data_IF_240495039460
#
_entry.id   IF_240495039460
#
_cell.length_a   1.000
_cell.length_b   1.000
_cell.length_c   1.000
_cell.angle_alpha   90.00
_cell.angle_beta   90.00
_cell.angle_gamma   90.00
#
_symmetry.space_group_name_H-M   'P 1'
#
loop_
_entity.id
_entity.type
_entity.pdbx_description
1 polymer ?
#
# COMPACT_ATOMS: atom_id res chain seq x y z
N UNK A 1 -14.12 -2.80 15.10
CA UNK A 1 -14.86 -2.58 14.19
C UNK A 1 -13.46 -2.81 12.55
N UNK A 2 -14.05 -3.80 11.54
CA UNK A 2 -13.33 -4.47 10.86
C UNK A 2 -13.12 -3.23 9.82
N UNK A 3 -12.05 -2.84 9.63
CA UNK A 3 -11.81 -1.80 8.56
C UNK A 3 -11.51 -2.12 7.00
N UNK A 4 -12.24 -3.39 6.20
CA UNK A 4 -12.32 -3.30 4.99
C UNK A 4 -12.25 -2.24 4.62
N UNK A 5 -10.57 -2.05 3.89
CA UNK A 5 -10.47 -1.18 2.68
C UNK A 5 -11.26 -2.24 1.83
N UNK A 6 -12.18 -1.15 1.54
CA UNK A 6 -12.96 -1.76 0.12
C UNK A 6 -12.41 -2.05 -1.25
N UNK A 7 -11.31 -2.58 -1.20
CA UNK A 7 -10.41 -3.16 -2.77
C UNK A 7 -11.50 -3.30 -3.60
N UNK A 8 -11.05 -2.26 -5.05
CA UNK A 8 -11.50 -2.03 -5.74
C UNK A 8 -12.13 -3.72 -6.54
N UNK A 9 -13.31 -3.18 -6.99
CA UNK A 9 -13.85 -5.08 -8.08
C UNK A 9 -12.93 -5.18 -8.77
N UNK A 10 -12.69 -6.52 -8.48
CA UNK A 10 -11.99 -7.33 -9.89
C UNK A 10 -13.04 -7.73 -10.65
N UNK A 11 -12.56 -7.50 -12.02
CA UNK A 11 -13.62 -7.98 -12.93
C UNK A 11 -12.51 -8.55 -14.03
N UNK A 12 -12.91 -10.13 -14.70
CA UNK A 12 -11.80 -10.82 -15.77
C UNK A 12 -12.59 -10.03 -17.14
N UNK A 13 -11.48 -9.80 -17.96
CA UNK A 13 -11.59 -9.48 -19.39
C UNK A 13 -11.36 -11.03 -20.03
N UNK A 14 -10.54 -11.67 -19.55
CA UNK A 14 -10.37 -12.85 -19.92
C UNK A 14 -10.27 -13.79 -19.26
N UNK A 15 -9.94 -15.05 -19.74
CA UNK A 15 -9.75 -16.34 -18.28
C UNK A 15 -8.34 -15.89 -17.39
N UNK A 16 -7.24 -15.44 -17.93
CA UNK A 16 -6.07 -14.97 -17.55
C UNK A 16 -5.73 -13.40 -17.20
N UNK A 17 -7.07 -12.63 -18.08
CA UNK A 17 -6.66 -10.63 -17.52
C UNK A 17 -7.94 -10.79 -16.51
N UNK A 18 -7.34 -10.70 -15.46
CA UNK A 18 -8.29 -9.72 -14.38
C UNK A 18 -7.89 -8.33 -14.52
N UNK A 19 -8.74 -7.56 -14.17
CA UNK A 19 -8.56 -6.10 -14.38
C UNK A 19 -9.24 -5.36 -13.26
N UNK A 20 -8.93 -4.30 -13.13
CA UNK A 20 -9.58 -3.37 -12.25
C UNK A 20 -9.92 -2.14 -12.86
N UNK A 21 -11.38 -1.72 -12.13
CA UNK A 21 -11.63 -0.12 -12.78
C UNK A 21 -10.53 0.84 -12.27
N UNK A 22 -10.15 1.44 -13.46
CA UNK A 22 -9.29 2.64 -13.68
C UNK A 22 -9.41 3.45 -12.55
N UNK A 23 -10.67 4.14 -12.76
CA UNK A 23 -10.88 5.15 -11.76
C UNK A 23 -11.55 5.01 -10.29
N UNK A 24 -12.02 3.62 -9.85
CA UNK A 24 -12.25 3.21 -8.56
C UNK A 24 -10.99 2.83 -7.77
N UNK A 25 -9.62 2.28 -8.99
CA UNK A 25 -7.75 2.53 -8.41
C UNK A 25 -7.24 3.92 -7.71
N UNK A 26 -8.09 4.94 -8.62
CA UNK A 26 -7.63 6.22 -8.44
C UNK A 26 -8.30 6.90 -7.23
N UNK A 27 -9.22 6.66 -7.49
CA UNK A 27 -10.15 7.57 -6.33
C UNK A 27 -9.93 7.04 -4.56
N UNK A 28 -9.26 5.51 -4.49
CA UNK A 28 -9.15 4.63 -3.41
C UNK A 28 -7.09 5.18 -3.18
N UNK A 29 -6.93 4.71 -4.43
CA UNK A 29 -5.31 5.43 -4.29
C UNK A 29 -5.34 7.02 -3.28
N UNK A 30 -6.01 8.25 -4.22
CA UNK A 30 -6.11 9.56 -3.62
C UNK A 30 -6.81 9.50 -2.22
N UNK A 31 -7.65 8.45 -1.70
CA UNK A 31 -8.30 8.77 -0.25
C UNK A 31 -7.30 8.08 0.67
N UNK A 32 -6.09 7.10 0.33
CA UNK A 32 -5.41 6.63 0.87
C UNK A 32 -3.92 7.28 1.18
N UNK A 33 -4.14 8.11 -0.28
CA UNK A 33 -2.90 9.30 0.02
C UNK A 33 -2.91 10.41 1.20
N UNK A 34 -4.47 11.11 0.98
CA UNK A 34 -5.09 12.16 1.58
C UNK A 34 -4.91 11.45 3.23
N UNK A 35 -5.37 10.16 3.31
CA UNK A 35 -4.55 9.75 4.76
C UNK A 35 -3.99 9.23 5.46
N UNK A 36 -2.83 9.57 4.40
CA UNK A 36 -1.28 9.27 5.00
C UNK A 36 -0.63 10.57 5.00
N UNK A 37 -1.14 11.74 4.58
CA UNK A 37 -0.58 12.75 4.10
C UNK A 37 -1.03 13.84 5.54
N UNK A 38 -2.24 13.21 6.19
CA UNK A 38 -2.83 13.68 7.79
C UNK A 38 -1.28 13.32 8.35
N UNK A 39 -1.34 14.26 9.24
CA UNK A 39 -0.13 14.60 9.63
C UNK A 39 0.16 13.64 11.17
N UNK A 40 -1.54 13.44 11.78
CA UNK A 40 -1.92 12.54 12.94
C UNK A 40 -1.65 10.87 12.40
N UNK A 41 -2.26 10.51 11.18
CA UNK A 41 -1.86 9.65 10.79
C UNK A 41 -0.09 8.91 11.00
N UNK A 42 0.40 9.08 11.69
CA UNK A 42 1.89 8.43 12.21
C UNK A 42 2.27 7.41 11.38
N UNK A 43 2.71 7.88 10.23
CA UNK A 43 3.34 7.04 9.21
C UNK A 43 4.16 5.82 9.77
N UNK A 44 4.04 4.27 9.82
CA UNK A 44 4.73 3.25 10.28
C UNK A 44 5.82 3.56 10.30
N UNK A 45 6.77 4.06 11.03
CA UNK A 45 8.00 4.16 10.79
C UNK A 45 8.71 2.68 10.13
N UNK A 46 9.24 3.10 8.48
CA UNK A 46 9.80 2.84 7.98
C UNK A 46 10.37 1.27 8.51
N UNK A 47 10.41 0.23 8.37
CA UNK A 47 11.19 -0.88 8.87
C UNK A 47 12.88 -0.87 9.30
N UNK A 48 13.33 -0.52 10.27
CA UNK A 48 14.64 0.06 10.52
C UNK A 48 15.60 -1.74 9.96
N UNK A 49 16.20 -1.15 8.39
CA UNK A 49 16.48 -2.07 7.66
C UNK A 49 18.18 -2.75 8.06
N UNK A 50 18.62 -2.22 9.08
CA UNK A 50 19.43 -2.12 9.88
C UNK A 50 19.84 -3.32 11.18
N UNK A 51 18.80 -3.98 11.52
CA UNK A 51 18.22 -4.77 12.43
C UNK A 51 17.61 -6.26 11.60
N UNK A 52 17.55 -6.07 10.19
CA UNK A 52 17.07 -7.31 9.55
C UNK A 52 17.96 -8.77 9.54
N UNK A 53 17.26 -9.34 10.31
CA UNK A 53 18.50 -10.59 10.29
C UNK A 53 18.53 -11.35 8.89
N UNK A 54 18.16 -11.31 7.60
CA UNK A 54 18.81 -11.66 6.31
C UNK A 54 18.85 -9.99 5.64
N UNK A 55 20.46 -10.42 5.14
CA UNK A 55 20.80 -8.93 4.36
C UNK A 55 20.89 -7.60 5.09
N UNK A 56 21.29 -7.55 6.54
CA UNK A 56 21.55 -6.08 6.97
C UNK A 56 22.32 -5.30 5.83
N UNK A 57 22.18 -3.74 6.14
CA UNK A 57 23.10 -2.90 5.10
C UNK A 57 24.18 -2.64 6.28
N UNK A 58 25.40 -3.03 5.37
CA UNK A 58 26.56 -2.58 6.07
C UNK A 58 26.66 -1.06 6.37
N UNK A 59 27.12 -0.23 7.55
CA UNK A 59 27.94 0.90 7.78
C UNK A 59 28.94 0.84 6.74
N UNK A 60 28.74 2.34 6.63
CA UNK A 60 29.94 2.71 5.88
C UNK A 60 30.63 3.27 7.13
N UNK A 61 32.15 2.88 6.62
CA UNK A 61 33.04 3.02 7.70
C UNK A 61 33.65 4.52 7.82
#
# INVERSE_FOLDING_TARGET
MSRHFKFPRRFSLTRRCVVWDLGEIEAWLAQRKHAAQDPSANPAEGPDVRIRRTRPVRRPR
#
